data_IF_377664978406
#
_entry.id   IF_377664978406
#
_cell.length_a   1.000
_cell.length_b   1.000
_cell.length_c   1.000
_cell.angle_alpha   90.00
_cell.angle_beta   90.00
_cell.angle_gamma   90.00
#
_symmetry.space_group_name_H-M   'P 1'
#
loop_
_entity.id
_entity.type
_entity.pdbx_description
1 polymer ?
#
# COMPACT_ATOMS: atom_id res chain seq x y z
N UNK A 1 -48.57 7.21 48.95
CA UNK A 1 -47.91 6.41 49.05
C UNK A 1 -46.99 6.16 48.09
N UNK A 2 -46.03 7.03 47.40
CA UNK A 2 -44.30 6.09 47.21
C UNK A 2 -44.29 5.08 46.14
N UNK A 3 -43.70 4.78 45.57
CA UNK A 3 -42.22 5.05 45.48
C UNK A 3 -41.92 5.02 43.59
N UNK A 4 -41.60 6.17 43.48
CA UNK A 4 -40.68 6.62 42.49
C UNK A 4 -39.23 5.50 42.26
N UNK A 5 -39.03 5.48 41.35
CA UNK A 5 -37.38 5.40 40.50
C UNK A 5 -37.19 4.52 39.28
N UNK A 6 -36.52 5.88 38.65
CA UNK A 6 -35.72 5.29 37.70
C UNK A 6 -35.53 4.49 36.06
N UNK A 7 -35.51 4.67 35.01
CA UNK A 7 -34.15 5.15 34.59
C UNK A 7 -34.37 5.66 33.05
N UNK A 8 -33.56 6.88 32.70
CA UNK A 8 -33.56 7.30 31.58
C UNK A 8 -32.21 6.50 30.66
N UNK A 9 -32.70 6.12 29.24
CA UNK A 9 -31.67 5.70 28.17
C UNK A 9 -32.62 5.18 27.15
N UNK A 10 -32.43 5.73 26.30
CA UNK A 10 -32.59 4.73 24.82
C UNK A 10 -31.81 5.40 24.13
N UNK A 11 -30.16 4.48 24.00
CA UNK A 11 -29.48 4.72 23.25
C UNK A 11 -29.93 4.05 21.79
N UNK A 12 -29.64 5.16 20.68
CA UNK A 12 -30.13 5.18 19.51
C UNK A 12 -29.17 3.41 18.95
N UNK A 13 -29.72 2.84 18.69
CA UNK A 13 -29.27 1.21 17.72
C UNK A 13 -29.21 1.97 16.04
N UNK A 14 -28.46 2.32 15.78
CA UNK A 14 -28.22 2.13 14.41
C UNK A 14 -28.16 1.23 13.99
N UNK A 15 -28.82 0.02 13.42
CA UNK A 15 -29.09 -0.73 12.13
C UNK A 15 -28.21 -0.43 11.09
N UNK A 16 -26.76 -1.19 11.58
CA UNK A 16 -26.38 -1.74 9.66
C UNK A 16 -26.74 -2.40 9.19
N UNK A 17 -27.56 -2.39 8.57
CA UNK A 17 -28.61 -3.32 7.64
C UNK A 17 -27.16 -4.27 6.15
N UNK A 18 -26.79 -5.56 6.71
CA UNK A 18 -25.96 -6.17 5.77
C UNK A 18 -26.70 -6.63 4.55
N UNK A 19 -26.23 -6.68 3.58
CA UNK A 19 -27.40 -6.19 2.19
C UNK A 19 -26.25 -7.22 1.74
N UNK A 20 -26.96 -9.03 1.25
CA UNK A 20 -26.42 -9.22 0.18
C UNK A 20 -27.15 -9.69 -1.29
N UNK A 21 -26.25 -9.59 -2.37
CA UNK A 21 -26.26 -9.62 -3.67
C UNK A 21 -27.18 -10.15 -4.96
N UNK A 22 -27.27 -9.82 -5.74
CA UNK A 22 -27.20 -9.67 -7.19
C UNK A 22 -25.86 -9.42 -8.06
N UNK A 23 -26.00 -9.84 -9.14
CA UNK A 23 -25.16 -9.83 -9.72
C UNK A 23 -24.26 -8.28 -10.08
N UNK A 24 -22.95 -7.64 -10.20
CA UNK A 24 -22.52 -6.69 -10.12
C UNK A 24 -22.36 -5.62 -8.53
N UNK A 25 -22.36 -6.00 -7.74
CA UNK A 25 -22.69 -5.55 -6.49
C UNK A 25 -21.09 -5.46 -6.09
N UNK A 26 -20.32 -4.25 -5.54
CA UNK A 26 -19.12 -4.42 -5.05
C UNK A 26 -19.68 -4.67 -3.08
N UNK A 27 -18.62 -5.93 -2.98
CA UNK A 27 -18.79 -5.88 -1.14
C UNK A 27 -18.07 -4.58 -0.43
N UNK A 28 -19.00 -4.13 0.28
CA UNK A 28 -18.50 -2.94 0.91
C UNK A 28 -18.55 -3.47 2.42
N UNK A 29 -17.61 -3.55 3.27
CA UNK A 29 -17.23 -3.74 4.42
C UNK A 29 -16.82 -2.34 5.48
N UNK A 30 -16.77 -2.04 6.48
CA UNK A 30 -15.53 -1.41 7.72
C UNK A 30 -14.85 -2.55 8.51
N UNK A 31 -13.58 -2.18 8.22
CA UNK A 31 -12.65 -2.47 9.10
C UNK A 31 -13.09 -3.90 10.23
N UNK A 32 -13.78 -3.21 10.82
CA UNK A 32 -14.28 -4.05 12.06
C UNK A 32 -15.13 -5.29 11.55
N UNK A 33 -15.84 -5.22 10.11
CA UNK A 33 -16.58 -6.82 9.52
C UNK A 33 -15.38 -7.47 8.75
N UNK A 34 -14.55 -7.41 8.59
CA UNK A 34 -13.37 -8.08 7.98
C UNK A 34 -13.29 -9.19 8.43
N UNK A 35 -13.37 -10.41 8.05
CA UNK A 35 -12.84 -11.92 8.66
C UNK A 35 -11.49 -11.84 8.84
N UNK A 36 -11.45 -12.47 10.55
CA UNK A 36 -10.08 -12.94 10.74
C UNK A 36 -9.16 -13.33 10.54
N UNK A 37 -9.87 -14.11 9.27
CA UNK A 37 -8.43 -14.78 8.30
C UNK A 37 -7.14 -13.95 7.13
N UNK A 38 -8.28 -12.24 7.58
CA UNK A 38 -7.49 -11.15 7.17
C UNK A 38 -7.23 -9.77 7.93
N UNK A 39 -8.12 -10.07 8.45
CA UNK A 39 -7.80 -9.15 10.14
C UNK A 39 -6.96 -9.71 10.70
N UNK A 40 -6.04 -10.05 10.08
CA UNK A 40 -4.66 -10.73 11.04
C UNK A 40 -3.35 -9.43 11.80
N UNK A 41 -4.24 -8.60 13.64
CA UNK A 41 -3.17 -7.95 13.84
C UNK A 41 -2.12 -8.26 14.09
N UNK A 42 -0.70 -7.62 14.09
CA UNK A 42 0.39 -7.65 14.55
C UNK A 42 1.06 -7.45 13.37
N UNK A 43 2.21 -8.49 12.93
CA UNK A 43 3.32 -8.75 12.22
C UNK A 43 3.85 -7.61 11.56
N UNK A 44 3.52 -7.55 10.16
CA UNK A 44 4.49 -6.50 9.13
C UNK A 44 3.44 -5.72 8.19
N UNK A 45 3.41 -4.37 7.82
CA UNK A 45 3.07 -2.84 7.38
C UNK A 45 3.93 -2.47 6.31
N UNK A 46 3.59 -3.14 4.96
CA UNK A 46 4.58 -2.45 3.91
C UNK A 46 4.09 -1.20 3.08
N UNK A 47 5.11 -0.26 3.47
CA UNK A 47 4.47 1.31 2.18
C UNK A 47 5.21 1.56 1.03
N UNK A 48 4.84 1.24 0.23
CA UNK A 48 5.51 1.28 -1.32
C UNK A 48 4.50 2.28 -2.16
N UNK A 49 5.23 3.24 -3.03
CA UNK A 49 4.74 4.22 -3.76
C UNK A 49 4.06 3.11 -5.21
N UNK A 50 4.94 2.26 -5.71
CA UNK A 50 3.89 1.56 -6.87
C UNK A 50 3.81 0.00 -7.01
N UNK A 51 3.35 -0.78 -7.77
CA UNK A 51 2.95 -2.08 -7.30
C UNK A 51 4.29 -2.91 -7.26
N UNK A 52 5.11 -2.66 -8.17
CA UNK A 52 6.27 -3.37 -8.28
C UNK A 52 7.40 -3.22 -7.28
N UNK A 53 7.36 -1.95 -6.04
CA UNK A 53 8.56 -2.18 -5.30
C UNK A 53 8.11 -2.18 -4.37
N UNK A 54 7.84 -3.06 -3.96
CA UNK A 54 7.09 -4.13 -3.07
C UNK A 54 8.71 -5.30 -2.96
N UNK A 55 8.01 -6.06 -4.35
CA UNK A 55 9.03 -6.92 -5.00
C UNK A 55 10.73 -6.19 -4.66
N UNK A 56 11.08 -5.16 -5.31
CA UNK A 56 12.59 -4.48 -5.57
C UNK A 56 13.14 -4.46 -4.39
N UNK A 57 12.34 -3.53 -3.28
CA UNK A 57 13.02 -2.80 -2.09
C UNK A 57 12.69 -4.49 -0.72
N UNK A 58 11.62 -4.81 -0.67
CA UNK A 58 11.36 -5.45 0.39
C UNK A 58 11.63 -6.76 0.74
N UNK A 59 12.51 -7.06 -0.49
CA UNK A 59 13.13 -8.94 -0.73
C UNK A 59 13.98 -8.81 0.22
N UNK A 60 15.16 -9.86 0.59
CA UNK A 60 13.90 -11.06 0.78
C UNK A 60 13.22 -11.03 2.14
N UNK A 61 12.98 -9.95 3.21
CA UNK A 61 11.86 -9.92 3.92
C UNK A 61 11.05 -9.90 4.02
N UNK A 62 10.01 -9.30 2.87
CA UNK A 62 9.08 -9.82 2.09
C UNK A 62 8.77 -11.29 1.98
N UNK A 63 9.63 -11.81 1.02
CA UNK A 63 9.65 -13.01 0.93
C UNK A 63 9.18 -14.20 2.05
N UNK A 64 10.50 -13.96 2.79
CA UNK A 64 10.36 -14.95 4.04
C UNK A 64 9.00 -14.32 4.95
N UNK A 65 8.97 -13.21 4.89
CA UNK A 65 7.25 -12.82 5.67
C UNK A 65 5.98 -13.61 5.46
N UNK A 66 6.00 -13.84 3.76
CA UNK A 66 4.79 -14.33 3.46
C UNK A 66 5.20 -16.03 3.19
N UNK A 67 5.87 -16.11 3.22
CA UNK A 67 6.45 -17.94 3.09
C UNK A 67 5.99 -18.48 4.31
N UNK A 68 6.81 -17.81 5.07
CA UNK A 68 6.13 -18.40 6.28
C UNK A 68 4.83 -17.72 7.08
N UNK A 69 3.95 -17.20 6.51
CA UNK A 69 2.51 -16.87 6.97
C UNK A 69 2.43 -15.80 7.91
N UNK A 70 3.37 -15.09 8.08
CA UNK A 70 3.19 -14.00 8.83
C UNK A 70 2.25 -12.84 8.58
N UNK A 71 1.39 -12.19 9.37
CA UNK A 71 0.54 -11.19 9.19
C UNK A 71 1.02 -10.17 8.64
N UNK A 72 1.02 -10.34 7.16
CA UNK A 72 1.66 -9.31 6.57
C UNK A 72 0.43 -8.76 5.18
N UNK A 73 0.76 -7.04 5.70
CA UNK A 73 -0.04 -6.04 4.78
C UNK A 73 0.73 -5.23 4.19
N UNK A 74 0.55 -4.94 2.56
CA UNK A 74 1.47 -4.36 1.99
C UNK A 74 0.07 -3.12 1.38
N UNK A 75 0.54 -2.17 1.65
CA UNK A 75 0.03 -0.82 1.19
C UNK A 75 0.89 0.06 0.00
N UNK A 76 -0.12 0.05 -1.09
CA UNK A 76 0.92 0.83 -2.68
C UNK A 76 -0.14 2.05 -2.50
N UNK A 77 0.88 3.29 -2.64
CA UNK A 77 0.10 4.57 -2.76
C UNK A 77 -0.67 4.77 -4.15
N UNK A 78 0.66 4.81 -5.34
CA UNK A 78 0.06 5.07 -6.72
C UNK A 78 -0.33 3.72 -7.61
N UNK A 79 -1.40 3.83 -8.50
CA UNK A 79 -1.70 3.20 -9.18
C UNK A 79 -0.62 2.48 -10.55
N UNK A 80 0.45 3.02 -10.39
CA UNK A 80 1.47 2.76 -11.23
C UNK A 80 1.18 3.33 -12.75
N UNK A 81 0.26 3.81 -12.87
CA UNK A 81 0.13 4.31 -13.97
C UNK A 81 0.80 5.08 -15.09
N UNK A 82 1.76 5.78 -15.10
CA UNK A 82 2.47 6.17 -15.74
C UNK A 82 2.17 7.49 -16.82
N UNK A 83 0.44 7.96 -16.82
CA UNK A 83 -0.22 8.83 -17.42
C UNK A 83 -1.43 7.77 -17.95
N UNK A 84 -1.25 6.56 -18.49
CA UNK A 84 -2.19 5.71 -18.91
C UNK A 84 -3.24 5.78 -18.45
N UNK A 85 -4.38 6.22 -19.16
CA UNK A 85 -5.87 6.82 -18.87
C UNK A 85 -6.80 5.55 -18.52
N UNK A 86 -6.43 4.06 -18.98
CA UNK A 86 -6.70 3.27 -19.46
C UNK A 86 -6.78 2.15 -18.05
N UNK A 87 -7.62 2.02 -16.86
CA UNK A 87 -7.25 1.60 -16.06
C UNK A 87 -6.90 -0.12 -16.08
N UNK A 88 -7.30 -0.68 -17.52
CA UNK A 88 -6.48 -1.74 -17.59
C UNK A 88 -5.14 -1.93 -17.67
N UNK A 89 -4.55 -0.92 -17.65
CA UNK A 89 -2.95 -1.24 -17.61
C UNK A 89 -2.90 -1.28 -15.77
N UNK A 90 -3.27 -0.69 -15.37
CA UNK A 90 -2.99 -0.54 -13.89
C UNK A 90 -2.90 -2.15 -13.30
N UNK A 91 -4.33 -2.52 -13.58
CA UNK A 91 -4.93 -3.60 -13.24
C UNK A 91 -4.12 -4.83 -13.69
N UNK A 92 -3.14 -4.85 -14.93
CA UNK A 92 -2.43 -5.67 -15.39
C UNK A 92 -0.67 -5.75 -14.11
N UNK A 93 -0.59 -4.40 -13.74
CA UNK A 93 0.22 -4.26 -12.98
C UNK A 93 0.18 -5.10 -11.16
N UNK A 94 -1.20 -4.78 -11.01
CA UNK A 94 -2.09 -5.12 -9.53
C UNK A 94 -1.96 -6.74 -9.60
N UNK A 95 -2.39 -7.40 -11.17
CA UNK A 95 -2.31 -8.60 -11.01
C UNK A 95 -1.27 -9.47 -11.57
N UNK A 96 -0.02 -8.69 -11.96
CA UNK A 96 1.41 -8.82 -11.59
C UNK A 96 2.27 -9.20 -10.33
N UNK A 97 1.55 -8.24 -9.35
CA UNK A 97 2.23 -8.47 -8.10
C UNK A 97 1.64 -9.25 -7.73
N UNK A 98 -0.36 -9.44 -7.24
CA UNK A 98 -0.71 -10.34 -7.05
C UNK A 98 -0.39 -11.85 -7.26
N UNK A 99 0.21 -11.64 -8.71
CA UNK A 99 0.15 -13.12 -9.12
C UNK A 99 1.59 -13.55 -8.34
N UNK A 100 2.83 -12.50 -8.13
CA UNK A 100 4.10 -12.50 -7.28
C UNK A 100 3.81 -12.96 -5.79
N UNK A 101 2.80 -12.63 -5.42
CA UNK A 101 2.64 -13.25 -3.61
C UNK A 101 2.00 -14.24 -3.76
N UNK A 102 1.81 -15.04 -4.77
CA UNK A 102 1.04 -16.31 -4.63
C UNK A 102 2.20 -17.05 -4.76
N UNK A 103 3.04 -17.07 -5.31
CA UNK A 103 4.37 -17.30 -5.75
C UNK A 103 5.12 -17.51 -4.51
N UNK A 104 5.18 -16.34 -3.99
CA UNK A 104 6.21 -15.90 -2.54
C UNK A 104 5.38 -16.93 -1.38
N UNK A 105 4.39 -17.24 -1.32
CA UNK A 105 3.12 -17.85 -0.86
C UNK A 105 3.19 -19.50 -1.02
N UNK A 106 4.14 -20.23 -1.87
CA UNK A 106 4.11 -21.59 -2.20
C UNK A 106 3.25 -21.79 -2.99
N UNK A 107 1.99 -21.15 -3.20
CA UNK A 107 1.07 -21.57 -4.28
C UNK A 107 1.35 -21.85 -5.41
N UNK A 108 0.52 -23.04 -5.99
CA UNK A 108 0.77 -23.65 -7.38
C UNK A 108 0.46 -23.02 -8.19
N UNK A 109 1.15 -22.50 -9.56
CA UNK A 109 0.72 -21.97 -10.39
C UNK A 109 -0.69 -22.23 -11.01
N UNK A 110 -1.94 -23.04 -10.99
CA UNK A 110 -3.08 -23.13 -11.37
C UNK A 110 -3.72 -22.84 -10.09
N UNK A 111 -3.49 -22.18 -8.83
CA UNK A 111 -4.29 -22.25 -7.94
C UNK A 111 -3.59 -20.55 -6.82
N UNK A 112 -4.30 -19.37 -8.03
CA UNK A 112 -3.38 -18.63 -7.74
C UNK A 112 -4.85 -17.35 -7.90
N UNK A 113 -6.02 -17.70 -7.29
CA UNK A 113 -7.25 -16.87 -6.83
C UNK A 113 -7.04 -15.61 -5.87
N UNK A 114 -7.29 -14.58 -6.81
CA UNK A 114 -7.44 -13.31 -5.34
C UNK A 114 -9.24 -13.04 -5.16
N UNK A 115 -9.45 -12.50 -4.02
CA UNK A 115 -10.59 -11.81 -4.21
C UNK A 115 -10.52 -10.67 -3.65
N UNK A 116 -11.40 -9.83 -3.56
CA UNK A 116 -11.45 -8.43 -3.14
C UNK A 116 -12.18 -8.17 -2.61
N UNK A 117 -12.31 -6.48 -1.59
CA UNK A 117 -13.13 -6.06 -0.81
C UNK A 117 -13.25 -5.04 -1.17
N UNK A 118 -14.63 -3.78 -1.13
CA UNK A 118 -13.90 -2.90 -0.80
C UNK A 118 -13.83 -1.98 0.74
N UNK A 119 -13.54 -1.25 1.42
CA UNK A 119 -13.91 -0.74 2.83
C UNK A 119 -14.18 0.40 2.59
N UNK A 120 -15.00 1.03 3.45
CA UNK A 120 -15.81 2.26 3.79
C UNK A 120 -14.94 2.81 4.62
N UNK A 121 -14.15 3.99 4.60
CA UNK A 121 -13.64 4.94 5.55
C UNK A 121 -13.67 5.87 5.27
N UNK A 122 -14.18 6.79 6.12
CA UNK A 122 -15.22 7.93 6.20
C UNK A 122 -16.01 7.60 4.54
N UNK A 123 -15.97 8.85 4.14
CA UNK A 123 -16.39 8.94 2.71
C UNK A 123 -15.83 8.21 1.38
N UNK A 124 -15.02 7.67 1.75
CA UNK A 124 -14.20 6.88 0.65
C UNK A 124 -14.08 5.48 0.72
N UNK A 125 -13.83 4.95 -0.54
CA UNK A 125 -13.69 3.01 -0.46
C UNK A 125 -12.28 3.52 -0.82
N UNK A 126 -11.60 2.32 -0.05
CA UNK A 126 -10.40 1.45 -0.13
C UNK A 126 -10.71 0.22 -1.12
N UNK A 127 -10.00 -0.26 -1.79
CA UNK A 127 -9.78 -1.87 -2.16
C UNK A 127 -8.37 -2.71 -1.88
N UNK A 128 -9.07 -3.54 -0.51
CA UNK A 128 -8.78 -4.64 -0.47
C UNK A 128 -8.34 -6.05 -1.23
N UNK A 129 -7.28 -6.51 -1.25
CA UNK A 129 -6.97 -7.65 -2.15
C UNK A 129 -6.33 -8.75 -1.54
N UNK A 130 -6.91 -9.95 -1.28
CA UNK A 130 -6.49 -10.93 -0.79
C UNK A 130 -6.21 -12.22 -1.34
N UNK A 131 -5.30 -13.15 -1.51
CA UNK A 131 -5.19 -14.93 -2.01
C UNK A 131 -6.51 -15.50 -1.08
N UNK A 132 -7.15 -16.18 -2.15
CA UNK A 132 -7.75 -17.26 -1.73
C UNK A 132 -7.40 -18.44 -0.55
N UNK A 133 -6.09 -18.44 -1.00
CA UNK A 133 -5.33 -19.79 -0.37
C UNK A 133 -4.31 -19.44 0.51
N UNK A 134 -4.11 -18.43 0.98
CA UNK A 134 -3.09 -17.44 1.58
C UNK A 134 -3.56 -16.99 2.60
N UNK A 135 -3.60 -17.54 4.00
CA UNK A 135 -4.07 -16.33 4.98
C UNK A 135 -2.85 -15.19 5.54
N UNK A 136 -3.53 -14.67 6.04
CA UNK A 136 -2.64 -13.46 7.07
C UNK A 136 -1.96 -12.35 5.68
N UNK A 137 -2.12 -12.17 4.39
CA UNK A 137 -1.37 -11.64 3.13
C UNK A 137 -2.78 -11.02 3.05
N UNK A 138 -2.19 -9.27 2.97
CA UNK A 138 -3.75 -8.55 2.04
C UNK A 138 -2.85 -7.15 1.74
N UNK A 139 -2.93 -7.36 0.73
CA UNK A 139 -2.71 -6.15 -0.04
C UNK A 139 -4.13 -4.75 -0.08
N UNK A 140 -3.52 -3.05 0.15
CA UNK A 140 -4.24 -2.29 0.00
C UNK A 140 -3.93 -1.58 -1.07
N UNK A 141 -4.92 -1.17 -2.24
CA UNK A 141 -4.39 -0.51 -3.19
C UNK A 141 -5.25 1.01 -3.29
N UNK A 142 -4.33 2.33 -2.76
CA UNK A 142 -4.73 3.31 -2.48
C UNK A 142 -5.08 4.19 -4.26
N UNK A 143 -4.72 3.76 -5.13
CA UNK A 143 -4.76 3.68 -6.57
C UNK A 143 -4.55 5.37 -7.08
N UNK A 144 -3.54 5.96 -6.29
CA UNK A 144 -3.00 7.51 -6.25
C UNK A 144 -2.71 7.81 -7.93
N UNK A 145 -2.87 8.78 -8.28
CA UNK A 145 -1.55 8.85 -9.61
C UNK A 145 -0.46 8.87 -9.78
N UNK A 146 0.04 8.43 -10.38
CA UNK A 146 1.81 8.07 -10.51
C UNK A 146 2.24 9.83 -10.78
N UNK A 147 3.34 10.40 -10.11
CA UNK A 147 3.89 11.20 -9.57
C UNK A 147 4.85 11.64 -11.01
N UNK A 148 5.39 10.59 -11.63
CA UNK A 148 7.04 10.24 -12.56
C UNK A 148 7.92 10.91 -11.58
N UNK A 149 8.72 10.37 -12.36
CA UNK A 149 10.31 10.21 -11.47
C UNK A 149 10.57 11.76 -10.61
N UNK A 150 9.93 12.73 -11.45
CA UNK A 150 10.60 14.06 -10.56
C UNK A 150 9.34 14.69 -9.38
N UNK A 151 8.15 13.85 -9.53
CA UNK A 151 6.96 13.97 -8.95
C UNK A 151 6.21 15.40 -9.76
N UNK A 152 6.38 15.64 -10.96
CA UNK A 152 5.27 16.26 -12.00
C UNK A 152 4.70 16.26 -12.43
N UNK A 153 4.05 14.77 -12.27
CA UNK A 153 3.02 14.35 -12.31
C UNK A 153 2.65 13.71 -14.18
N UNK A 154 1.66 13.42 -14.54
CA UNK A 154 1.18 13.04 -16.18
C UNK A 154 -0.24 13.95 -16.58
N UNK A 155 0.05 14.38 -17.50
CA UNK A 155 -0.74 15.51 -18.66
C UNK A 155 -1.88 14.89 -18.04
N UNK A 156 -2.44 13.57 -18.00
CA UNK A 156 -3.13 12.87 -18.42
C UNK A 156 -4.23 12.86 -17.08
N UNK A 157 -3.74 12.35 -16.04
CA UNK A 157 -4.01 12.42 -14.77
C UNK A 157 -4.09 13.93 -14.07
N UNK A 158 -4.02 15.37 -14.85
CA UNK A 158 -4.21 16.40 -14.66
C UNK A 158 -2.87 16.98 -13.42
N UNK A 159 -1.57 16.83 -14.24
CA UNK A 159 -0.35 16.73 -13.13
C UNK A 159 -0.36 16.93 -11.43
N UNK A 160 -1.16 16.04 -10.96
CA UNK A 160 -1.50 15.57 -9.56
C UNK A 160 -0.12 14.66 -9.15
N UNK A 161 0.55 14.65 -8.12
CA UNK A 161 1.13 13.82 -7.42
C UNK A 161 0.79 13.69 -5.72
N UNK A 162 1.64 12.78 -5.48
CA UNK A 162 2.09 12.72 -4.04
C UNK A 162 2.81 14.61 -3.12
N UNK A 163 3.87 14.49 -4.26
CA UNK A 163 5.18 15.21 -4.07
C UNK A 163 4.22 16.35 -3.99
N UNK A 164 3.01 17.06 -4.71
CA UNK A 164 2.77 18.53 -5.11
C UNK A 164 1.31 18.27 -3.76
N UNK A 165 1.01 17.31 -3.22
CA UNK A 165 -0.03 16.96 -2.01
C UNK A 165 0.80 17.44 -1.43
N UNK A 166 1.90 16.65 -0.79
CA UNK A 166 2.44 16.60 0.25
C UNK A 166 3.34 18.23 0.63
N UNK A 167 4.15 18.64 -0.32
CA UNK A 167 4.53 19.86 -0.58
C UNK A 167 3.35 21.42 -0.24
N UNK A 168 1.95 21.22 -0.25
CA UNK A 168 0.77 21.82 -0.41
C UNK A 168 0.97 22.79 -1.46
N UNK A 169 0.97 22.11 -2.66
CA UNK A 169 0.98 22.45 -4.04
C UNK A 169 -0.16 22.53 -4.52
N UNK A 170 -0.67 21.56 -4.17
CA UNK A 170 -2.44 20.83 -4.03
C UNK A 170 -3.13 20.49 -3.29
N UNK A 171 -4.73 20.55 -3.33
CA UNK A 171 -5.24 20.62 -2.09
C UNK A 171 -5.58 19.76 -1.74
N UNK A 172 -6.20 18.63 -2.44
CA UNK A 172 -6.08 17.68 -2.81
C UNK A 172 -6.01 16.26 -3.99
N UNK A 173 -6.48 15.19 -4.05
CA UNK A 173 -6.17 14.16 -5.29
C UNK A 173 -7.05 13.50 -5.17
N UNK A 174 -7.48 12.77 -6.31
CA UNK A 174 -8.16 11.56 -6.72
C UNK A 174 -7.60 10.86 -7.03
N UNK A 175 -8.13 9.54 -6.42
CA UNK A 175 -7.52 8.02 -7.21
C UNK A 175 -7.79 7.66 -8.25
N UNK A 176 -7.07 7.16 -9.48
CA UNK A 176 -7.12 6.90 -10.83
C UNK A 176 -9.33 6.42 -11.20
N UNK A 177 -9.54 5.40 -10.15
CA UNK A 177 -10.95 5.04 -10.26
C UNK A 177 -12.19 6.00 -9.48
N UNK A 178 -11.66 7.29 -9.22
CA UNK A 178 -12.50 7.84 -8.73
C UNK A 178 -12.96 7.37 -7.53
N UNK A 179 -13.00 6.70 -6.85
CA UNK A 179 -13.20 6.26 -5.48
C UNK A 179 -12.93 6.57 -4.39
N UNK A 180 -11.33 7.48 -4.60
CA UNK A 180 -11.12 8.14 -3.08
C UNK A 180 -10.59 9.51 -3.39
N UNK A 181 -10.90 10.44 -2.69
CA UNK A 181 -10.07 11.73 -2.42
C UNK A 181 -10.24 12.15 -1.75
N UNK A 182 -8.86 12.69 -1.60
CA UNK A 182 -7.69 13.02 -0.28
C UNK A 182 -7.25 14.25 -0.20
N UNK A 183 -7.22 14.97 0.74
CA UNK A 183 -5.62 16.07 0.89
C UNK A 183 -5.06 15.63 1.76
N UNK A 184 -3.87 16.20 2.38
CA UNK A 184 -2.86 15.86 2.90
C UNK A 184 -3.39 15.24 4.13
N UNK A 185 -4.21 15.88 5.45
CA UNK A 185 -4.26 15.40 6.29
C UNK A 185 -5.57 14.11 6.46
N UNK A 186 -6.28 13.90 5.46
CA UNK A 186 -7.23 12.87 5.49
C UNK A 186 -6.41 11.67 4.87
N UNK A 187 -5.58 11.96 4.04
CA UNK A 187 -4.52 10.39 3.72
C UNK A 187 -3.72 10.00 4.70
N UNK A 188 -3.20 11.07 5.51
CA UNK A 188 -2.49 10.72 6.57
C UNK A 188 -3.18 10.05 8.03
N UNK A 189 -4.66 10.80 7.90
CA UNK A 189 -5.47 10.01 8.93
C UNK A 189 -5.86 8.98 8.36
N UNK A 190 -6.25 7.96 6.93
CA UNK A 190 -6.50 6.94 6.25
C UNK A 190 -5.17 5.93 6.80
N UNK A 191 -3.85 6.47 6.69
CA UNK A 191 -2.91 5.34 6.97
C UNK A 191 -2.58 5.63 8.45
N UNK A 192 -3.24 6.27 9.29
CA UNK A 192 -3.37 6.12 10.70
C UNK A 192 -4.04 4.82 11.13
N UNK A 193 -5.11 5.15 10.16
CA UNK A 193 -6.38 4.14 10.73
C UNK A 193 -5.73 2.53 10.12
N UNK A 194 -5.25 2.55 8.81
CA UNK A 194 -4.69 1.22 8.34
C UNK A 194 -3.80 0.64 9.52
N UNK A 195 -2.57 1.74 10.41
CA UNK A 195 -1.67 1.42 11.34
C UNK A 195 -2.18 0.87 12.57
N UNK A 196 -3.49 1.41 12.78
CA UNK A 196 -4.07 1.19 14.25
C UNK A 196 -4.73 0.02 14.00
N UNK A 197 -5.56 -0.42 12.83
CA UNK A 197 -6.22 -1.42 12.56
C UNK A 197 -5.67 -2.85 12.53
N UNK A 198 -4.24 -2.56 11.78
CA UNK A 198 -3.09 -3.69 11.88
C UNK A 198 -2.32 -3.85 12.90
N UNK A 199 -1.97 -2.93 13.59
CA UNK A 199 -1.37 -2.63 15.03
C UNK A 199 0.06 -3.65 14.52
N UNK A 200 0.92 -2.81 13.86
CA UNK A 200 2.17 -3.57 13.03
C UNK A 200 3.27 -4.11 13.99
N UNK A 201 4.10 -5.00 14.02
CA UNK A 201 5.13 -5.39 14.90
C UNK A 201 6.31 -4.30 14.27
N UNK A 202 5.97 -4.63 13.20
CA UNK A 202 7.46 -3.59 11.84
C UNK A 202 6.28 -3.24 11.25
N UNK A 203 6.99 -1.78 10.65
CA UNK A 203 6.74 -0.54 9.81
C UNK A 203 7.44 -0.55 8.33
N UNK A 204 7.70 -1.28 7.51
CA UNK A 204 8.82 -1.18 6.54
C UNK A 204 7.78 -0.01 5.64
N UNK A 205 9.36 0.68 5.13
CA UNK A 205 8.60 2.17 4.51
C UNK A 205 9.89 1.92 3.12
N UNK A 206 9.94 3.00 1.94
CA UNK A 206 10.91 3.27 1.47
C UNK A 206 11.45 4.64 1.72
N UNK A 207 12.90 4.82 1.20
CA UNK A 207 13.45 5.62 1.95
C UNK A 207 13.21 7.31 1.76
N UNK A 208 12.74 8.01 3.34
CA UNK A 208 12.65 8.80 3.99
C UNK A 208 13.45 9.99 4.07
N UNK A 209 14.92 10.05 3.55
CA UNK A 209 16.11 10.59 3.82
C UNK A 209 16.61 11.00 2.61
N UNK A 210 16.69 10.91 1.27
CA UNK A 210 16.80 11.05 0.12
C UNK A 210 16.51 12.56 -0.09
N UNK A 211 16.76 13.40 -0.12
CA UNK A 211 16.26 14.91 -0.84
C UNK A 211 15.17 14.62 -1.76
N UNK A 212 14.30 14.93 -2.28
CA UNK A 212 12.57 14.96 -2.82
C UNK A 212 13.43 15.17 -4.10
N UNK A 213 13.10 14.60 -5.45
CA UNK A 213 13.82 15.00 -6.50
C UNK A 213 13.17 16.22 -6.90
N UNK A 214 13.41 17.35 -7.75
CA UNK A 214 13.19 18.09 -8.81
C UNK A 214 12.42 17.70 -9.82
N UNK A 215 11.41 18.72 -9.68
CA UNK A 215 10.49 18.29 -11.70
C UNK A 215 11.46 18.24 -12.47
N UNK A 216 11.28 17.27 -13.09
CA UNK A 216 12.07 16.54 -14.51
C UNK A 216 13.32 15.97 -13.95
N UNK A 217 13.59 15.54 -12.73
CA UNK A 217 14.58 15.27 -12.43
C UNK A 217 14.63 13.68 -12.52
N UNK A 218 15.46 12.77 -13.52
CA UNK A 218 15.38 11.49 -13.95
C UNK A 218 16.16 10.70 -12.74
N UNK A 219 17.95 11.41 -12.18
CA UNK A 219 19.24 10.69 -11.84
C UNK A 219 18.33 10.78 -10.07
N UNK A 220 17.71 11.53 -9.32
CA UNK A 220 17.13 11.30 -7.63
C UNK A 220 16.45 10.22 -8.18
N UNK A 221 16.40 10.21 -6.73
CA UNK A 221 15.40 8.83 -5.82
C UNK A 221 13.66 9.38 -6.49
N UNK A 222 13.05 8.55 -7.05
CA UNK A 222 11.81 8.51 -7.47
C UNK A 222 11.05 9.63 -6.44
N UNK A 223 10.35 10.37 -6.88
CA UNK A 223 9.56 11.08 -5.89
C UNK A 223 8.41 10.97 -5.32
N UNK A 224 7.58 9.84 -5.67
CA UNK A 224 6.82 9.27 -5.02
C UNK A 224 6.86 8.03 -3.69
N UNK A 225 8.91 7.64 -3.98
CA UNK A 225 9.25 6.55 -3.24
C UNK A 225 9.34 7.65 -2.10
N UNK A 226 10.13 8.77 -2.44
CA UNK A 226 10.20 9.42 -1.01
C UNK A 226 9.43 10.12 -0.21
N UNK A 227 8.23 10.78 -1.11
CA UNK A 227 7.38 11.56 -0.42
C UNK A 227 6.12 10.44 0.30
N UNK A 228 6.09 9.38 -0.02
CA UNK A 228 5.13 8.21 0.27
C UNK A 228 5.99 7.82 1.59
N UNK A 229 7.28 7.18 1.82
CA UNK A 229 7.69 7.08 2.80
C UNK A 229 7.40 8.60 3.75
N UNK A 230 7.81 9.50 3.61
CA UNK A 230 7.56 10.71 4.52
C UNK A 230 6.03 11.08 4.74
N UNK A 231 5.30 10.37 4.08
CA UNK A 231 4.12 10.37 4.72
C UNK A 231 3.75 9.49 5.64
N UNK A 232 4.62 8.76 5.68
CA UNK A 232 3.99 7.38 6.62
C UNK A 232 4.92 7.63 7.91
N UNK A 233 6.40 7.85 7.70
CA UNK A 233 7.04 8.75 9.16
C UNK A 233 6.11 9.92 9.42
N UNK A 234 5.88 11.27 9.06
CA UNK A 234 4.83 11.62 9.50
C UNK A 234 3.92 11.43 10.33
N UNK A 235 3.07 10.70 9.76
CA UNK A 235 1.65 9.66 10.14
C UNK A 235 2.25 9.12 11.65
N UNK A 236 3.30 8.25 11.40
CA UNK A 236 3.63 7.01 12.92
C UNK A 236 4.08 8.49 14.01
N UNK A 237 4.82 9.40 13.75
CA UNK A 237 5.22 10.18 14.38
C UNK A 237 4.11 10.97 14.79
N UNK A 238 2.89 11.95 14.45
CA UNK A 238 2.04 12.65 14.42
C UNK A 238 0.75 11.97 15.40
N UNK A 239 0.84 10.53 15.24
CA UNK A 239 -0.32 9.75 15.45
C UNK A 239 0.33 8.58 16.63
N UNK A 240 1.70 8.83 17.12
CA UNK A 240 2.12 8.34 18.17
C UNK A 240 2.09 6.61 17.65
N UNK A 241 2.05 5.99 16.29
CA UNK A 241 1.97 4.81 16.04
C UNK A 241 3.36 4.03 16.56
N UNK A 242 2.66 2.95 17.83
CA UNK A 242 3.79 2.15 18.14
C UNK A 242 4.48 0.99 16.94
N UNK A 243 5.46 0.61 16.72
CA UNK A 243 5.83 -0.39 16.35
C UNK A 243 7.43 0.10 15.79
N UNK A 244 8.08 -1.09 14.79
CA UNK A 244 9.91 -1.10 14.50
C UNK A 244 9.77 -0.66 13.32
N UNK A 245 10.27 0.75 12.94
CA UNK A 245 9.92 1.15 11.79
C UNK A 245 11.61 0.81 11.41
N UNK A 246 11.47 0.22 10.14
CA UNK A 246 12.48 -0.09 8.78
C UNK A 246 12.83 0.80 7.75
N UNK A 247 13.13 1.22 7.43
CA UNK A 247 13.60 2.27 6.21
C UNK A 247 14.58 1.46 5.18
N UNK A 248 14.04 1.23 3.67
CA UNK A 248 14.77 0.55 2.96
C UNK A 248 15.78 1.50 2.55
N UNK A 249 17.01 1.20 2.01
CA UNK A 249 17.95 1.48 1.62
C UNK A 249 17.97 2.79 0.32
N UNK A 250 18.37 3.91 0.51
CA UNK A 250 18.66 4.87 -0.37
C UNK A 250 19.04 4.65 -1.76
N UNK A 251 19.58 3.41 -2.23
CA UNK A 251 20.16 3.35 -3.62
C UNK A 251 20.31 1.80 -3.82
N UNK A 252 19.82 1.10 -4.94
CA UNK A 252 19.94 -0.59 -4.89
C UNK A 252 21.32 -0.89 -4.94
N UNK A 253 22.76 0.29 -5.39
CA UNK A 253 24.07 0.32 -5.25
C UNK A 253 24.25 0.19 -4.21
N UNK A 254 24.02 1.00 -2.81
CA UNK A 254 24.41 0.36 -1.80
C UNK A 254 23.97 -0.42 -1.12
N UNK A 255 22.62 -1.03 -0.98
CA UNK A 255 22.29 -2.22 -0.89
C UNK A 255 22.64 -3.47 -1.28
N UNK A 256 23.31 -3.47 -2.32
CA UNK A 256 23.96 -4.30 -3.16
C UNK A 256 25.55 -4.53 -2.72
N UNK A 257 25.58 -3.48 -2.35
CA UNK A 257 27.52 -3.43 -1.32
C UNK A 257 27.18 -3.66 -0.33
N UNK A 258 26.43 -3.41 0.67
CA UNK A 258 26.47 -4.01 1.70
C UNK A 258 26.04 -5.61 2.06
N UNK A 259 25.41 -6.01 0.77
CA UNK A 259 24.96 -7.66 0.37
C UNK A 259 25.83 -8.42 0.21
N UNK A 260 27.15 -7.49 -0.28
CA UNK A 260 28.17 -7.97 -1.18
C UNK A 260 28.12 -8.73 -2.36
N UNK A 261 26.80 -7.81 -3.27
CA UNK A 261 26.56 -8.53 -4.22
C UNK A 261 26.61 -7.39 -5.49
N UNK A 262 27.52 -6.71 -6.72
CA UNK A 262 27.82 -5.41 -7.01
C UNK A 262 27.62 -5.53 -8.52
N UNK A 263 26.74 -4.97 -8.91
CA UNK A 263 25.95 -4.99 -10.17
C UNK A 263 26.83 -4.06 -10.97
N UNK A 264 26.99 -4.39 -12.23
CA UNK A 264 27.56 -3.50 -13.55
C UNK A 264 26.58 -2.59 -13.45
N UNK A 265 26.38 -1.37 -13.72
CA UNK A 265 25.68 -0.09 -13.56
C UNK A 265 24.91 -0.58 -15.18
N UNK A 266 23.31 0.05 -14.55
CA UNK A 266 22.33 0.00 -15.48
C UNK A 266 21.62 1.32 -15.63
N UNK A 267 20.64 1.95 -16.78
CA UNK A 267 20.08 3.20 -16.28
C UNK A 267 18.73 3.22 -16.29
N UNK A 268 18.24 2.16 -16.12
CA UNK A 268 16.73 2.03 -15.45
C UNK A 268 16.30 0.41 -14.43
N UNK A 269 15.55 1.10 -13.63
CA UNK A 269 14.85 0.57 -12.45
C UNK A 269 14.57 -0.62 -12.69
N UNK A 270 13.34 -0.56 -13.49
CA UNK A 270 12.59 -1.96 -14.18
C UNK A 270 13.29 -3.15 -15.29
N UNK A 271 14.30 -2.29 -16.18
CA UNK A 271 15.00 -3.03 -16.92
C UNK A 271 15.90 -3.96 -15.78
N UNK A 272 16.65 -3.57 -14.74
CA UNK A 272 17.41 -3.68 -13.80
C UNK A 272 16.72 -4.87 -12.92
N UNK A 273 15.81 -4.54 -12.17
CA UNK A 273 15.03 -5.74 -12.12
C UNK A 273 14.72 -6.88 -12.71
N UNK A 274 14.43 -7.27 -14.14
CA UNK A 274 14.14 -8.17 -14.96
C UNK A 274 15.25 -8.69 -15.57
N UNK A 275 16.50 -8.21 -15.70
CA UNK A 275 17.61 -8.77 -15.92
C UNK A 275 18.42 -9.67 -14.88
N UNK A 276 18.17 -9.09 -13.52
CA UNK A 276 18.57 -10.43 -12.98
C UNK A 276 18.06 -11.13 -11.27
N UNK A 277 16.40 -10.79 -12.03
CA UNK A 277 14.88 -11.83 -11.48
C UNK A 277 15.40 -12.89 -12.40
N UNK A 278 16.48 -13.45 -12.98
CA UNK A 278 17.03 -14.74 -13.24
C UNK A 278 17.87 -15.78 -12.85
N UNK A 279 18.09 -15.37 -11.35
CA UNK A 279 18.80 -16.25 -10.39
C UNK A 279 18.08 -16.19 -9.24
N UNK A 280 17.25 -17.40 -8.83
CA UNK A 280 16.78 -18.10 -7.55
C UNK A 280 18.05 -17.29 -6.41
N UNK A 281 17.27 -16.40 -5.29
CA UNK A 281 18.11 -16.73 -4.21
C UNK A 281 18.08 -17.57 -3.29
N UNK A 282 18.21 -18.98 -2.94
CA UNK A 282 18.36 -19.79 -1.95
C UNK A 282 19.80 -18.94 -1.38
N UNK A 283 19.86 -18.74 0.02
CA UNK A 283 21.49 -18.86 0.65
C UNK A 283 20.96 -19.27 1.98
N UNK A 284 21.67 -20.78 2.31
CA UNK A 284 21.34 -20.84 3.68
C UNK A 284 23.06 -20.35 4.33
#
# INVERSE_FOLDING_TARGET
>A
MLVSALFYGLLQQLLVASVVSAEGLIEVADFGELGNDYNCPGGNVYFVAHPVDALLYHNPDLYHDVHTFKCTTVVVFTAGDRGVKDTSFTDSLERGLETSYNFMAGAPVNQTGWDGVKVACGDALITLRYPKDAKGLLLIYLRFPDGASGGQGYKETGQVSLKKLYQNQIQSMSSIDGEITYNLDGLKHLISIILQWKSPKFIRTLDDLTPIAKDGEYTAEHADHSVSARIVHDVIKEYKIPGNVTRQCKLYKECFKNSGLMPKETPDDVKYTVEYLDREYYIT
#
